data_IF_934719545914
#
_entry.id   IF_934719545914
#
_cell.length_a   1.000
_cell.length_b   1.000
_cell.length_c   1.000
_cell.angle_alpha   90.00
_cell.angle_beta   90.00
_cell.angle_gamma   90.00
#
_symmetry.space_group_name_H-M   'P 1'
#
loop_
_entity.id
_entity.type
_entity.pdbx_description
1 polymer ?
#
# COMPACT_ATOMS: atom_id res chain seq x y z
N UNK A 1 -16.58 8.23 -12.83
CA UNK A 1 -16.56 7.16 -12.84
C UNK A 1 -16.04 6.33 -12.12
N UNK A 2 -14.49 6.22 -11.20
CA UNK A 2 -13.61 6.11 -10.33
C UNK A 2 -14.75 6.38 -9.00
N UNK A 3 -14.97 7.92 -9.02
CA UNK A 3 -15.81 8.46 -7.72
C UNK A 3 -16.88 7.83 -7.68
N UNK A 4 -17.38 7.20 -8.73
CA UNK A 4 -18.59 5.79 -8.70
C UNK A 4 -18.38 4.73 -8.07
N UNK A 5 -17.48 4.21 -8.64
CA UNK A 5 -16.67 2.81 -8.33
C UNK A 5 -16.60 2.71 -6.53
N UNK A 6 -16.23 3.93 -6.06
CA UNK A 6 -15.45 4.58 -4.46
C UNK A 6 -16.63 4.54 -3.51
N UNK A 7 -18.25 4.86 -4.42
CA UNK A 7 -19.22 5.64 -3.38
C UNK A 7 -20.09 3.85 -3.93
N UNK A 8 -20.00 3.13 -4.54
CA UNK A 8 -20.72 2.11 -4.61
C UNK A 8 -19.65 0.92 -3.69
N UNK A 9 -18.83 0.86 -3.15
CA UNK A 9 -17.81 0.11 -1.71
C UNK A 9 -18.68 0.65 -0.39
N UNK A 10 -19.06 1.88 -0.89
CA UNK A 10 -19.44 2.93 0.81
C UNK A 10 -21.34 2.48 0.67
N UNK A 11 -21.96 2.10 -0.42
CA UNK A 11 -23.50 2.06 -0.60
C UNK A 11 -24.09 0.61 -0.82
N UNK A 12 -22.79 -0.28 -0.62
CA UNK A 12 -23.36 -2.15 -0.51
C UNK A 12 -23.88 -2.53 0.75
N UNK A 13 -25.30 -2.08 1.19
CA UNK A 13 -25.50 -3.04 2.64
C UNK A 13 -25.65 -4.05 2.99
N UNK A 14 -24.97 -5.09 1.41
CA UNK A 14 -25.15 -5.98 1.51
C UNK A 14 -24.23 -7.28 1.41
N UNK A 15 -22.87 -6.63 1.37
CA UNK A 15 -21.84 -7.37 1.56
C UNK A 15 -21.06 -7.24 2.84
N UNK A 16 -21.90 -7.35 4.07
CA UNK A 16 -21.03 -7.31 5.34
C UNK A 16 -20.55 -9.43 5.17
N UNK A 17 -19.36 -8.99 5.83
CA UNK A 17 -18.74 -10.33 5.88
C UNK A 17 -16.72 -9.93 5.93
N UNK A 18 -16.58 -9.72 5.17
CA UNK A 18 -14.83 -9.59 4.22
C UNK A 18 -14.72 -8.35 3.66
N UNK A 19 -15.40 -7.07 3.23
CA UNK A 19 -14.98 -5.81 3.16
C UNK A 19 -14.01 -5.08 4.05
N UNK A 20 -13.13 -4.51 3.84
CA UNK A 20 -12.30 -3.47 4.78
C UNK A 20 -12.32 -2.16 4.14
N UNK A 21 -12.37 -1.15 4.92
CA UNK A 21 -11.95 -0.04 4.18
C UNK A 21 -10.51 0.83 4.93
N UNK A 22 -9.77 1.13 4.28
CA UNK A 22 -8.59 2.04 5.13
C UNK A 22 -8.09 2.89 4.76
N UNK A 23 -7.29 3.98 5.49
CA UNK A 23 -6.54 5.09 5.55
C UNK A 23 -5.38 4.29 6.19
N UNK A 24 -4.64 4.95 5.23
CA UNK A 24 -3.02 5.08 5.44
C UNK A 24 -2.08 6.01 5.48
N UNK A 25 -1.10 6.22 6.27
CA UNK A 25 0.05 7.23 5.90
C UNK A 25 0.94 6.29 5.21
N UNK A 26 1.15 6.21 4.09
CA UNK A 26 1.32 5.61 3.49
C UNK A 26 2.76 5.18 2.70
N UNK A 27 3.99 5.88 2.17
CA UNK A 27 5.17 5.63 2.26
C UNK A 27 4.99 5.69 0.47
N UNK A 28 5.44 4.68 -0.05
CA UNK A 28 5.25 4.76 -1.65
C UNK A 28 4.04 4.53 -1.79
N UNK A 29 2.78 4.24 -1.37
CA UNK A 29 1.47 4.69 -1.46
C UNK A 29 1.11 6.03 -1.66
N UNK A 30 2.10 6.94 -1.52
CA UNK A 30 1.57 8.18 -1.22
C UNK A 30 1.89 8.84 0.28
N UNK A 31 1.92 9.65 0.39
CA UNK A 31 2.12 10.65 2.20
C UNK A 31 0.90 10.15 2.21
N UNK A 32 -0.28 10.35 1.83
CA UNK A 32 -1.74 9.86 2.17
C UNK A 32 -2.36 9.00 0.97
N UNK A 33 -3.05 7.48 1.34
CA UNK A 33 -3.81 7.17 0.95
C UNK A 33 -5.42 6.18 1.27
N UNK A 34 -6.00 6.18 0.48
CA UNK A 34 -7.40 5.93 1.40
C UNK A 34 -7.85 4.96 0.66
N UNK A 35 -8.52 3.82 0.39
CA UNK A 35 -8.72 2.64 0.08
C UNK A 35 -9.61 1.83 0.50
N UNK A 36 -10.10 0.63 -0.09
CA UNK A 36 -11.03 -0.18 0.19
C UNK A 36 -10.43 -1.56 0.20
N UNK A 37 -10.78 -2.88 0.81
CA UNK A 37 -9.75 -4.70 0.47
C UNK A 37 -11.04 -5.27 0.86
N UNK A 38 -10.79 -6.73 0.43
CA UNK A 38 -11.29 -7.63 0.79
C UNK A 38 -10.26 -8.90 1.37
N UNK A 39 -11.11 -9.78 1.87
CA UNK A 39 -10.60 -10.39 3.21
C UNK A 39 -11.07 -11.77 2.47
N UNK A 40 -11.10 -12.63 1.48
CA UNK A 40 -11.61 -13.89 1.09
C UNK A 40 -10.97 -15.11 1.72
N UNK A 41 -10.06 -14.96 2.74
CA UNK A 41 -10.04 -15.90 3.90
C UNK A 41 -8.96 -15.21 4.81
N UNK A 42 -8.60 -16.02 5.96
CA UNK A 42 -8.02 -15.22 6.67
C UNK A 42 -6.62 -14.92 6.62
N UNK A 43 -6.07 -15.65 5.42
CA UNK A 43 -4.81 -16.25 4.94
C UNK A 43 -4.21 -14.87 3.92
N UNK A 44 -5.28 -14.69 3.48
CA UNK A 44 -5.54 -13.76 1.80
C UNK A 44 -6.51 -12.21 1.57
N UNK A 45 -5.99 -11.43 1.22
CA UNK A 45 -6.57 -9.83 1.34
C UNK A 45 -6.09 -9.64 -0.10
N UNK A 46 -6.89 -8.16 -0.81
CA UNK A 46 -6.89 -7.54 -1.52
C UNK A 46 -7.25 -6.15 -1.51
N UNK A 47 -6.18 -5.46 -1.60
CA UNK A 47 -6.46 -4.13 -1.42
C UNK A 47 -6.49 -3.30 -2.26
N UNK A 48 -7.39 -2.17 -2.89
CA UNK A 48 -6.83 -0.81 -3.75
C UNK A 48 -7.41 -0.12 -3.02
N UNK A 49 -6.41 0.97 -3.41
CA UNK A 49 -6.23 2.20 -2.95
C UNK A 49 -6.01 3.65 -3.55
N UNK A 50 -6.23 4.89 -3.44
CA UNK A 50 -5.76 6.03 -3.96
C UNK A 50 -5.07 6.83 -2.73
N UNK A 51 -3.87 7.31 -3.73
CA UNK A 51 -2.99 7.40 -3.10
C UNK A 51 -2.40 8.99 -3.22
N UNK A 52 -2.12 10.32 -2.54
CA UNK A 52 -1.69 11.38 -2.53
C UNK A 52 0.05 11.63 -2.28
N UNK A 53 0.60 11.90 -3.29
CA UNK A 53 2.01 12.14 -3.04
C UNK A 53 2.34 13.62 -3.50
N UNK A 54 3.13 14.36 -2.55
CA UNK A 54 4.00 15.47 -3.01
C UNK A 54 5.37 15.18 -3.19
N UNK A 55 5.59 16.14 -4.20
CA UNK A 55 6.67 16.51 -4.89
C UNK A 55 7.29 18.01 -4.64
N UNK A 56 7.80 18.65 -3.73
CA UNK A 56 8.41 19.44 -3.12
C UNK A 56 6.85 20.77 -3.32
N UNK A 57 7.13 21.48 -4.85
CA UNK A 57 5.88 22.20 -5.55
C UNK A 57 4.71 21.45 -5.98
N UNK A 58 4.83 20.37 -6.47
CA UNK A 58 3.84 19.64 -7.44
C UNK A 58 3.25 18.55 -6.27
N UNK A 59 1.97 18.32 -6.29
CA UNK A 59 1.10 17.38 -5.87
C UNK A 59 0.99 15.96 -7.07
N UNK A 60 0.96 15.04 -6.50
CA UNK A 60 0.60 14.15 -8.00
C UNK A 60 -0.89 12.82 -7.25
N UNK A 61 -1.01 12.13 -8.05
CA UNK A 61 -2.29 11.28 -8.13
C UNK A 61 -1.50 9.74 -8.21
N UNK A 62 -1.91 8.67 -7.58
CA UNK A 62 -1.49 7.16 -8.10
C UNK A 62 -2.69 6.20 -7.31
N UNK A 63 -3.07 5.20 -8.36
CA UNK A 63 -3.45 3.91 -8.12
C UNK A 63 -3.14 3.06 -7.34
N UNK A 64 -2.93 2.08 -6.56
CA UNK A 64 -2.27 1.35 -5.49
C UNK A 64 -2.96 0.07 -5.73
N UNK A 65 -2.51 -1.15 -5.75
CA UNK A 65 -3.00 -2.23 -5.13
C UNK A 65 -2.01 -3.49 -4.83
N UNK A 66 -2.28 -3.73 -3.74
CA UNK A 66 -1.32 -5.15 -3.34
C UNK A 66 -2.48 -6.24 -2.74
N UNK A 67 -2.18 -7.61 -3.30
CA UNK A 67 -2.19 -8.07 -2.95
C UNK A 67 -1.69 -9.22 -1.61
N UNK A 68 -2.18 -9.41 -0.39
CA UNK A 68 -1.19 -10.09 1.07
C UNK A 68 -1.50 -11.73 0.93
N UNK A 69 -0.56 -12.36 1.65
CA UNK A 69 -0.89 -13.24 2.25
C UNK A 69 -0.15 -13.55 3.45
N UNK A 70 -0.97 -14.20 4.46
CA UNK A 70 -0.65 -13.87 5.88
C UNK A 70 -0.56 -15.41 6.20
N UNK A 71 0.38 -15.69 6.26
CA UNK A 71 1.20 -17.23 6.23
C UNK A 71 0.70 -17.50 7.95
N UNK A 72 0.82 -16.83 8.90
CA UNK A 72 0.26 -16.80 10.78
C UNK A 72 -0.52 -15.93 10.97
N UNK A 73 -1.53 -16.29 11.39
CA UNK A 73 -2.30 -15.63 12.76
C UNK A 73 -2.39 -16.52 13.84
N UNK A 74 -2.50 -15.22 15.01
CA UNK A 74 -2.46 -15.38 16.34
C UNK A 74 -3.88 -15.20 16.95
N UNK A 75 -4.83 -16.11 16.96
CA UNK A 75 -5.80 -15.75 17.37
C UNK A 75 -6.01 -15.96 19.08
N UNK A 76 -7.27 -14.51 19.02
CA UNK A 76 -7.79 -14.56 20.60
C UNK A 76 -8.82 -14.33 20.45
N UNK A 77 -9.38 -14.39 21.88
CA UNK A 77 -10.90 -14.15 22.16
C UNK A 77 -11.59 -12.36 21.85
N UNK A 78 -10.32 -12.00 22.32
CA UNK A 78 -10.55 -9.98 21.61
C UNK A 78 -9.86 -9.47 20.45
N UNK A 79 -9.00 -10.20 20.10
CA UNK A 79 -7.97 -9.89 19.04
C UNK A 79 -7.43 -10.80 18.53
N UNK A 80 -6.96 -10.44 16.68
CA UNK A 80 -6.42 -11.51 16.34
C UNK A 80 -4.75 -10.56 15.86
N UNK A 81 -4.17 -10.73 15.85
CA UNK A 81 -2.60 -10.24 15.77
C UNK A 81 -1.75 -11.46 14.61
N UNK A 82 -1.76 -10.65 13.14
CA UNK A 82 -0.55 -11.34 12.11
C UNK A 82 0.29 -10.75 12.31
N UNK A 83 1.13 -11.73 12.69
CA UNK A 83 2.75 -11.39 13.15
C UNK A 83 3.69 -10.85 11.93
N UNK A 84 3.40 -11.24 10.65
CA UNK A 84 3.75 -11.24 9.31
C UNK A 84 2.99 -11.30 8.11
N UNK A 85 2.81 -10.26 7.50
CA UNK A 85 1.93 -10.55 5.75
C UNK A 85 2.83 -10.27 4.75
N UNK A 86 3.20 -11.06 3.69
CA UNK A 86 3.74 -10.97 3.01
C UNK A 86 2.77 -10.79 1.98
N UNK A 87 3.39 -9.37 0.63
CA UNK A 87 2.60 -8.66 -0.21
C UNK A 87 3.13 -8.54 -1.81
N UNK A 88 2.66 -8.64 -2.81
CA UNK A 88 2.47 -8.23 -3.98
C UNK A 88 1.97 -6.87 -4.03
N UNK A 89 2.72 -5.99 -4.55
CA UNK A 89 1.95 -4.59 -4.99
C UNK A 89 2.11 -4.10 -6.09
N UNK A 90 2.00 -2.96 -6.88
CA UNK A 90 1.90 -2.53 -7.68
C UNK A 90 1.45 -0.75 -7.64
N UNK A 91 1.59 -0.14 -7.94
CA UNK A 91 1.38 1.31 -8.17
C UNK A 91 1.17 1.96 -9.99
N UNK A 92 0.47 3.05 -9.88
CA UNK A 92 -0.18 3.96 -10.72
C UNK A 92 -0.02 4.95 -10.97
N UNK A 93 1.13 5.42 -11.74
CA UNK A 93 0.99 7.13 -11.54
C UNK A 93 -0.37 7.55 -12.59
N UNK A 94 -1.07 8.66 -11.83
CA UNK A 94 -2.34 9.17 -12.72
C UNK A 94 -1.72 10.55 -12.89
N UNK A 95 -0.45 11.10 -13.03
CA UNK A 95 -0.02 11.94 -13.96
C UNK A 95 -0.13 12.58 -15.37
N UNK A 96 -0.10 13.56 -15.73
CA UNK A 96 -0.11 13.35 -17.34
C UNK A 96 1.15 12.95 -17.98
N UNK A 97 1.98 13.28 -17.10
CA UNK A 97 3.77 12.95 -17.58
C UNK A 97 3.77 11.78 -17.33
N UNK A 98 3.17 10.86 -16.70
CA UNK A 98 2.63 8.91 -16.60
C UNK A 98 4.38 8.92 -15.61
N UNK A 99 4.94 9.63 -15.49
CA UNK A 99 6.28 9.41 -14.58
C UNK A 99 6.16 9.46 -13.03
N UNK A 100 6.49 8.37 -12.20
CA UNK A 100 6.83 8.87 -11.01
C UNK A 100 8.25 9.49 -10.65
N UNK A 101 8.69 10.22 -11.49
CA UNK A 101 10.02 10.81 -11.91
C UNK A 101 10.54 12.02 -10.79
N UNK A 102 9.80 12.32 -10.02
CA UNK A 102 9.65 13.25 -9.18
C UNK A 102 9.18 13.11 -7.87
N UNK A 103 10.38 12.71 -6.80
CA UNK A 103 10.02 13.37 -5.70
C UNK A 103 11.45 14.48 -5.70
N UNK A 104 11.27 15.39 -4.95
CA UNK A 104 12.52 16.62 -4.86
C UNK A 104 13.37 15.91 -3.79
N UNK A 105 14.51 16.65 -3.63
CA UNK A 105 15.57 16.64 -2.89
C UNK A 105 16.54 15.21 -2.48
N UNK A 106 16.41 14.15 -3.18
CA UNK A 106 17.29 13.14 -3.15
C UNK A 106 17.05 11.99 -3.86
N UNK A 107 17.79 12.51 -5.15
CA UNK A 107 18.66 11.19 -6.29
C UNK A 107 19.86 11.76 -6.92
N UNK A 108 21.20 11.30 -7.25
CA UNK A 108 22.06 11.77 -7.65
C UNK A 108 22.27 11.69 -9.11
N UNK A 109 21.89 10.61 -9.88
CA UNK A 109 21.74 10.78 -11.47
C UNK A 109 20.25 10.76 -12.00
N UNK A 110 20.60 11.50 -13.88
CA UNK A 110 19.83 11.68 -14.79
C UNK A 110 19.48 10.83 -15.07
N UNK A 111 19.59 9.57 -15.22
CA UNK A 111 18.91 8.12 -16.21
C UNK A 111 18.76 7.11 -15.16
N UNK A 112 18.69 7.18 -14.01
CA UNK A 112 18.16 6.50 -13.02
C UNK A 112 17.03 6.09 -12.87
N UNK A 113 15.69 6.68 -13.28
CA UNK A 113 14.68 5.90 -13.33
C UNK A 113 14.35 5.33 -14.83
N UNK A 114 13.89 4.44 -15.04
CA UNK A 114 12.99 4.33 -16.51
C UNK A 114 11.52 4.96 -16.48
N UNK A 115 11.26 5.37 -17.81
CA UNK A 115 9.89 6.30 -17.73
C UNK A 115 8.83 5.40 -17.55
N UNK A 116 8.21 4.59 -16.69
CA UNK A 116 7.42 3.95 -16.36
C UNK A 116 6.12 4.80 -15.38
N UNK A 117 4.85 4.40 -16.30
CA UNK A 117 3.93 5.16 -14.48
C UNK A 117 3.73 4.01 -13.74
N UNK A 118 3.61 2.77 -13.91
CA UNK A 118 3.66 1.26 -13.23
C UNK A 118 5.20 0.99 -12.81
N UNK A 119 4.92 0.91 -11.45
CA UNK A 119 6.24 0.15 -10.03
C UNK A 119 5.14 -0.89 -9.61
N UNK A 120 6.38 -2.05 -9.52
CA UNK A 120 6.11 -3.05 -8.15
C UNK A 120 6.93 -2.98 -7.48
N UNK A 121 6.89 -3.73 -6.42
CA UNK A 121 7.47 -4.50 -5.43
C UNK A 121 6.74 -4.91 -4.21
N UNK A 122 7.94 -5.49 -3.25
CA UNK A 122 7.12 -6.57 -1.83
C UNK A 122 7.06 -6.00 -1.08
N UNK A 123 6.08 -6.28 -0.28
CA UNK A 123 5.28 -5.76 0.74
C UNK A 123 5.81 -6.94 2.32
N UNK A 124 5.78 -6.61 3.27
CA UNK A 124 6.15 -7.18 4.78
C UNK A 124 5.78 -6.10 5.58
N UNK A 125 4.91 -7.10 6.59
CA UNK A 125 4.29 -6.06 7.62
C UNK A 125 3.43 -7.10 8.63
N UNK A 126 2.82 -6.18 9.61
CA UNK A 126 2.32 -7.12 10.59
C UNK A 126 0.55 -6.26 10.98
N UNK A 127 -0.24 -6.57 11.50
CA UNK A 127 -1.84 -6.62 11.75
C UNK A 127 -2.25 -6.53 13.32
N UNK A 128 -2.60 -6.10 13.71
CA UNK A 128 -3.33 -5.98 14.91
C UNK A 128 -4.55 -5.52 14.91
N UNK A 129 -5.68 -7.01 14.90
CA UNK A 129 -6.99 -6.62 14.46
C UNK A 129 -7.70 -6.73 15.93
N UNK A 130 -8.78 -5.95 16.35
CA UNK A 130 -9.66 -6.19 17.08
C UNK A 130 -10.63 -6.73 16.61
N UNK A 131 -11.70 -7.42 17.67
CA UNK A 131 -12.67 -7.82 17.63
C UNK A 131 -13.87 -6.90 17.50
N UNK A 132 -13.80 -6.14 18.63
CA UNK A 132 -15.05 -5.00 18.83
C UNK A 132 -14.25 -4.02 19.62
N UNK A 133 -14.07 -3.10 19.20
CA UNK A 133 -14.68 -2.72 17.21
C UNK A 133 -13.62 -3.01 16.58
N UNK A 134 -14.21 -3.44 15.10
CA UNK A 134 -13.84 -4.27 14.42
C UNK A 134 -12.75 -3.76 13.41
N UNK A 135 -11.27 -3.12 14.03
CA UNK A 135 -10.76 -2.29 13.81
C UNK A 135 -9.51 -2.97 13.60
N UNK A 136 -8.62 -2.78 12.48
CA UNK A 136 -7.08 -3.40 12.53
C UNK A 136 -6.77 -1.82 12.55
N UNK A 137 -4.99 -2.31 12.70
CA UNK A 137 -3.77 -1.15 12.89
C UNK A 137 -2.93 -2.13 12.43
N UNK A 138 -2.40 -1.22 11.25
CA UNK A 138 -1.25 -2.41 10.50
C UNK A 138 -0.09 -1.28 10.11
N UNK A 139 1.13 -2.04 10.08
CA UNK A 139 2.33 -1.83 9.82
C UNK A 139 3.38 -2.15 8.37
N UNK A 140 3.13 -1.52 7.46
CA UNK A 140 3.73 -2.03 6.02
C UNK A 140 5.44 -1.59 6.17
N UNK A 141 5.97 -2.52 5.35
CA UNK A 141 7.28 -1.88 5.08
C UNK A 141 7.08 -2.45 3.67
N UNK A 142 7.51 -1.52 2.74
CA UNK A 142 7.38 -1.73 1.01
C UNK A 142 8.80 -1.59 0.39
N UNK A 143 9.25 -2.38 -0.49
CA UNK A 143 10.96 -2.67 -0.82
C UNK A 143 10.19 -2.74 -2.49
N UNK A 144 10.64 -1.26 -3.42
CA UNK A 144 9.84 -1.10 -4.60
C UNK A 144 11.36 -2.03 -5.50
N UNK A 145 10.72 -2.70 -6.86
CA UNK A 145 11.51 -3.62 -8.05
C UNK A 145 12.35 -2.60 -8.35
N UNK A 146 12.72 -1.11 -8.67
CA UNK A 146 14.17 -0.74 -8.61
C UNK A 146 15.08 -0.91 -7.47
N UNK A 147 14.38 -0.89 -6.39
CA UNK A 147 15.90 -1.45 -5.13
C UNK A 147 16.36 -2.80 -5.49
N UNK A 148 15.70 -3.71 -5.82
CA UNK A 148 16.27 -4.88 -5.93
C UNK A 148 17.30 -4.72 -7.12
N UNK A 149 17.20 -4.59 -8.12
CA UNK A 149 17.74 -4.10 -9.44
C UNK A 149 18.93 -3.11 -9.22
N UNK A 150 19.02 -2.12 -7.66
CA UNK A 150 19.80 -1.33 -7.89
C UNK A 150 20.71 -1.59 -6.68
N UNK A 151 20.14 -2.24 -5.97
CA UNK A 151 20.96 -3.12 -4.80
C UNK A 151 22.19 -4.02 -5.43
N UNK A 152 21.46 -4.49 -6.24
CA UNK A 152 22.41 -5.71 -7.12
C UNK A 152 23.56 -5.17 -8.04
N UNK A 153 23.07 -3.72 -8.74
CA UNK A 153 24.11 -3.02 -10.10
C UNK A 153 24.52 -1.79 -8.89
N UNK A 154 24.34 -1.36 -7.72
CA UNK A 154 24.86 -0.12 -7.39
C UNK A 154 26.09 -0.49 -6.28
N UNK A 155 27.43 -0.56 -6.75
CA UNK A 155 28.34 -0.54 -5.90
C UNK A 155 28.21 0.67 -4.27
N UNK A 156 27.41 1.80 -4.37
CA UNK A 156 26.66 2.47 -2.76
C UNK A 156 25.68 2.17 -2.59
N UNK A 157 25.29 1.16 -1.40
CA UNK A 157 24.10 0.09 -0.94
C UNK A 157 23.21 1.12 0.10
N UNK A 158 22.64 2.46 -1.13
CA UNK A 158 22.02 3.16 -0.05
C UNK A 158 20.79 2.71 -0.40
N UNK A 159 20.07 2.19 0.98
CA UNK A 159 18.93 1.41 0.86
C UNK A 159 17.71 2.48 1.34
N UNK A 160 17.83 3.40 1.52
CA UNK A 160 16.93 4.75 2.07
C UNK A 160 16.21 4.66 1.07
N UNK A 161 16.11 4.59 -0.16
CA UNK A 161 15.66 4.93 -1.57
C UNK A 161 14.69 3.87 -1.93
N UNK A 162 15.13 2.45 -1.21
CA UNK A 162 14.49 1.23 -1.78
C UNK A 162 13.11 0.75 -0.78
N UNK A 163 13.18 1.50 0.46
CA UNK A 163 12.27 1.14 1.58
C UNK A 163 11.48 2.22 2.34
N UNK A 164 10.15 1.96 1.97
CA UNK A 164 9.32 2.88 2.72
C UNK A 164 8.33 2.20 3.80
N UNK A 165 8.41 2.79 4.26
CA UNK A 165 7.19 2.34 5.50
C UNK A 165 6.19 2.99 5.87
N UNK A 166 4.77 2.67 6.42
CA UNK A 166 3.83 3.50 6.42
C UNK A 166 2.45 2.67 7.47
N UNK A 167 1.93 3.56 7.86
CA UNK A 167 0.54 2.87 8.66
C UNK A 167 -0.37 2.86 8.35
N UNK A 168 -1.29 1.80 8.50
CA UNK A 168 -2.45 1.58 8.66
C UNK A 168 -3.62 1.43 9.42
N UNK A 169 -4.82 2.12 9.38
CA UNK A 169 -5.75 2.38 10.39
C UNK A 169 -6.79 1.84 9.61
N UNK A 170 -7.89 -0.02 9.51
CA UNK A 170 -8.64 -0.90 8.42
C UNK A 170 -10.31 -0.94 9.36
N UNK A 171 -11.15 -0.49 9.45
CA UNK A 171 -12.31 -0.89 9.66
C UNK A 171 -12.80 -2.04 9.05
N UNK A 172 -13.41 -2.94 9.25
CA UNK A 172 -14.07 -3.92 9.08
C UNK A 172 -15.62 -4.36 9.01
N UNK A 173 -16.32 -4.61 7.72
CA UNK A 173 -17.26 -4.45 8.10
C UNK A 173 -17.83 -5.73 8.36
N UNK A 174 -18.44 -6.17 9.77
CA UNK A 174 -19.15 -7.86 9.49
C UNK A 174 -20.53 -6.90 9.72
#
# INVERSE_FOLDING_TARGET
MIFTLLLSFLCAPALAGNWLVSIERAGFFGQYSLGGGYEWSPHHEVDLSYGFYSNGSRSGRQLNTVYRFSPWTIERPTHVWVPVHLGLFLMFSLERDRFFFNSPSKYPYKDYYEQNALRGGVEFGTAFRLRSPALTIAYHMRFLDNGMVAIYNNSRKDLQYYLSSGIALQYRFE
#
